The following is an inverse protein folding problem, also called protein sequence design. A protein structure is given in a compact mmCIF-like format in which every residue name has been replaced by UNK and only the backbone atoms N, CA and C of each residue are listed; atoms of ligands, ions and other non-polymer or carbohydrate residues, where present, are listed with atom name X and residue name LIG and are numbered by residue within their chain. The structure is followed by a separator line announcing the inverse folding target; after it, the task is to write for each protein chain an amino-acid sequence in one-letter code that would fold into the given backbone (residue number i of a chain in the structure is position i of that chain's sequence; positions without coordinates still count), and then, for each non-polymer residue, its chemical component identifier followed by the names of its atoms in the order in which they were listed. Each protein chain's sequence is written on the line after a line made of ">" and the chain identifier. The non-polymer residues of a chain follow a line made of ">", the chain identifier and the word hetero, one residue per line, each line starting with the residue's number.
data_IF_318526696801
#
_entry.id   IF_318526696801
#
_cell.length_a   1.000
_cell.length_b   1.000
_cell.length_c   1.000
_cell.angle_alpha   90.00
_cell.angle_beta   90.00
_cell.angle_gamma   90.00
#
_symmetry.space_group_name_H-M   'P 1'
#
loop_
_entity.id
_entity.type
_entity.pdbx_description
1 polymer ?
#
# COMPACT_ATOMS: atom_id res chain seq x y z
N UNK A 1 -9.72 14.78 38.22
CA UNK A 1 -7.99 14.20 38.04
C UNK A 1 -8.15 12.93 37.52
N UNK A 2 -7.90 12.85 36.01
CA UNK A 2 -7.94 11.81 34.88
C UNK A 2 -6.87 10.91 35.19
N UNK A 3 -6.93 9.64 35.61
CA UNK A 3 -5.78 8.91 35.04
C UNK A 3 -5.59 8.63 33.86
N UNK A 4 -4.38 9.05 33.51
CA UNK A 4 -3.45 9.06 32.77
C UNK A 4 -3.47 7.60 31.83
N UNK A 5 -3.90 6.41 31.34
CA UNK A 5 -4.13 5.67 31.03
C UNK A 5 -2.27 5.65 30.07
N UNK A 6 -1.46 4.79 30.62
CA UNK A 6 -0.46 4.85 30.03
C UNK A 6 -0.70 3.25 29.41
N UNK A 7 -0.94 3.77 27.69
CA UNK A 7 -0.55 2.55 26.83
C UNK A 7 0.85 2.32 26.69
N UNK A 8 1.65 1.05 26.81
CA UNK A 8 2.64 0.24 26.43
C UNK A 8 1.97 0.06 24.90
N UNK A 9 2.74 0.94 24.09
CA UNK A 9 2.67 0.48 22.73
C UNK A 9 4.05 -0.42 22.70
N UNK A 10 4.12 -1.72 22.80
CA UNK A 10 4.96 -2.41 22.59
C UNK A 10 5.33 -2.53 20.78
N UNK A 11 5.35 -1.37 20.68
CA UNK A 11 5.79 -1.24 19.29
C UNK A 11 7.51 -1.82 18.91
N UNK A 12 7.35 -3.41 18.49
CA UNK A 12 8.48 -3.95 17.97
C UNK A 12 9.66 -4.51 18.53
N UNK A 13 9.67 -5.48 19.20
CA UNK A 13 11.40 -6.01 19.93
C UNK A 13 11.65 -5.92 18.44
N UNK A 14 13.34 -4.73 18.28
CA UNK A 14 13.87 -4.89 17.26
C UNK A 14 14.91 -6.15 17.85
N UNK A 15 15.26 -7.07 17.20
CA UNK A 15 16.05 -7.94 17.43
C UNK A 15 17.74 -7.55 16.69
N UNK A 16 18.53 -6.72 17.44
CA UNK A 16 19.92 -6.68 16.71
C UNK A 16 20.40 -7.81 17.06
N UNK A 17 21.06 -8.95 15.97
CA UNK A 17 21.99 -9.67 15.94
C UNK A 17 23.46 -9.47 16.66
N UNK A 18 23.28 -9.06 17.84
CA UNK A 18 25.03 -8.91 18.76
C UNK A 18 24.34 -7.82 20.33
N UNK A 19 24.10 -8.69 20.84
CA UNK A 19 24.33 -8.15 22.01
C UNK A 19 23.53 -7.50 22.58
N UNK A 20 22.24 -7.56 23.13
CA UNK A 20 21.57 -7.12 24.78
C UNK A 20 21.00 -6.09 24.69
N UNK A 21 20.90 -5.21 23.92
CA UNK A 21 19.81 -3.37 23.90
C UNK A 21 18.60 -4.00 23.04
N UNK A 22 17.41 -4.11 24.18
CA UNK A 22 16.18 -3.78 22.88
C UNK A 22 15.82 -2.42 23.74
N UNK A 23 16.11 -1.32 22.27
CA UNK A 23 15.37 -0.27 22.31
C UNK A 23 14.21 -0.31 22.52
N UNK A 24 13.41 0.11 23.37
CA UNK A 24 11.82 0.21 23.88
C UNK A 24 11.07 1.60 23.05
N UNK A 25 11.31 1.97 22.29
CA UNK A 25 10.23 3.17 22.15
C UNK A 25 9.13 3.67 22.28
N UNK A 26 8.71 4.60 23.35
CA UNK A 26 7.62 5.18 23.85
C UNK A 26 7.15 6.58 22.75
N UNK A 27 5.79 5.82 22.67
CA UNK A 27 5.25 6.91 22.15
C UNK A 27 4.12 7.74 23.14
N UNK A 28 4.23 9.02 23.15
CA UNK A 28 3.37 9.88 24.38
C UNK A 28 2.03 9.25 22.89
N UNK A 29 0.87 9.02 23.85
CA UNK A 29 -0.62 8.72 23.08
C UNK A 29 -1.46 9.86 22.38
N UNK A 30 -0.67 10.86 23.09
CA UNK A 30 -1.15 12.47 22.55
C UNK A 30 -0.61 12.48 21.13
N UNK A 31 0.54 12.11 21.01
CA UNK A 31 1.23 12.44 19.65
C UNK A 31 0.80 11.35 18.03
N UNK A 32 0.37 10.31 18.80
CA UNK A 32 0.09 9.15 17.87
C UNK A 32 -1.38 9.79 16.73
N UNK A 33 -2.07 10.87 16.98
CA UNK A 33 -3.13 11.46 15.81
C UNK A 33 -2.19 12.33 15.23
N UNK A 34 -1.46 13.01 15.83
CA UNK A 34 -0.55 13.74 14.75
C UNK A 34 0.17 13.06 13.54
N UNK A 35 0.87 12.00 14.39
CA UNK A 35 1.57 11.33 13.39
C UNK A 35 0.64 10.69 11.99
N UNK A 36 -0.50 9.98 12.41
CA UNK A 36 -1.29 9.84 11.58
C UNK A 36 -1.44 10.68 10.69
N UNK A 37 -2.43 11.99 11.41
CA UNK A 37 -2.51 12.79 10.18
C UNK A 37 -1.06 13.09 9.26
N UNK A 38 0.07 13.38 9.75
CA UNK A 38 1.02 13.78 8.84
C UNK A 38 1.30 12.61 7.55
N UNK A 39 1.30 11.48 7.91
CA UNK A 39 1.24 10.05 7.20
C UNK A 39 0.47 10.03 6.29
N UNK A 40 -1.10 10.28 6.77
CA UNK A 40 -2.01 10.47 5.54
C UNK A 40 -2.33 11.48 4.49
N UNK A 41 -1.73 13.10 5.33
CA UNK A 41 -1.25 13.79 4.20
C UNK A 41 -0.33 13.29 3.54
N UNK A 42 0.96 12.98 3.71
CA UNK A 42 1.96 12.88 2.76
C UNK A 42 1.23 11.42 1.87
N UNK A 43 1.01 10.67 2.37
CA UNK A 43 0.30 9.37 1.89
C UNK A 43 -0.49 10.29 0.82
N UNK A 44 -1.24 10.87 0.80
CA UNK A 44 -2.69 11.83 0.08
C UNK A 44 -1.58 12.64 -1.29
N UNK A 45 -0.37 13.14 -0.91
CA UNK A 45 0.49 13.83 -1.70
C UNK A 45 1.13 12.83 -2.71
N UNK A 46 1.75 12.14 -2.26
CA UNK A 46 2.16 11.05 -3.15
C UNK A 46 1.36 10.18 -3.66
N UNK A 47 0.09 9.79 -3.68
CA UNK A 47 -0.43 9.18 -4.59
C UNK A 47 -1.38 10.18 -5.28
N UNK A 48 -1.68 11.23 -5.14
CA UNK A 48 -2.73 12.09 -6.27
C UNK A 48 -1.70 13.09 -6.85
N UNK A 49 -0.99 13.85 -5.74
CA UNK A 49 -0.01 14.52 -6.89
C UNK A 49 1.06 13.81 -7.56
N UNK A 50 1.84 12.85 -7.61
CA UNK A 50 3.44 12.65 -7.61
C UNK A 50 2.79 11.00 -8.41
N UNK A 51 2.16 10.51 -7.92
CA UNK A 51 2.31 9.18 -8.60
C UNK A 51 0.69 9.01 -9.79
N UNK A 52 -0.67 9.76 -9.03
CA UNK A 52 -1.73 9.61 -10.13
C UNK A 52 -1.12 11.18 -10.99
N UNK A 53 -0.32 11.95 -11.01
CA UNK A 53 0.22 12.45 -12.06
C UNK A 53 -0.38 14.25 -11.86
N UNK A 54 -0.40 14.37 -10.77
CA UNK A 54 -1.91 15.53 -10.24
C UNK A 54 -3.10 15.67 -11.09
N UNK A 55 -3.50 14.28 -12.08
CA UNK A 55 -4.44 14.78 -12.62
C UNK A 55 -6.09 15.38 -11.84
N UNK A 56 -6.64 16.28 -12.25
CA UNK A 56 -7.95 16.67 -11.72
C UNK A 56 -9.16 15.79 -12.52
N UNK A 57 -9.95 15.85 -11.97
CA UNK A 57 -10.92 15.01 -11.88
C UNK A 57 -10.99 13.72 -11.93
N UNK A 58 -10.72 12.77 -11.25
CA UNK A 58 -9.99 11.30 -10.82
C UNK A 58 -11.05 11.45 -9.88
N UNK A 59 -12.17 10.58 -9.98
CA UNK A 59 -13.49 10.00 -9.28
C UNK A 59 -12.44 8.67 -8.00
N UNK A 60 -12.16 9.11 -6.39
CA UNK A 60 -11.35 8.45 -5.62
C UNK A 60 -12.54 7.28 -5.09
N UNK A 61 -11.98 5.82 -5.06
CA UNK A 61 -12.47 4.83 -5.50
C UNK A 61 -12.88 4.68 -4.11
N UNK A 62 -14.66 4.30 -3.16
CA UNK A 62 -15.12 4.65 -1.96
C UNK A 62 -15.44 2.88 -1.96
N UNK A 63 -15.11 2.17 -1.15
CA UNK A 63 -15.80 1.09 -0.59
C UNK A 63 -16.75 0.65 -0.86
N UNK A 64 -17.72 1.77 -0.22
CA UNK A 64 -18.70 1.53 -0.03
C UNK A 64 -19.64 1.46 -1.65
N UNK A 65 -18.77 2.01 -2.75
CA UNK A 65 -19.69 2.24 -4.03
C UNK A 65 -18.92 0.94 -4.92
N UNK A 66 -18.25 -0.01 -4.42
CA UNK A 66 -17.38 -1.06 -4.91
C UNK A 66 -18.24 -2.55 -4.71
N UNK A 67 -18.28 -3.55 -5.42
CA UNK A 67 -18.97 -4.97 -4.89
C UNK A 67 -17.96 -5.63 -5.09
N UNK A 68 -17.49 -6.86 -3.62
CA UNK A 68 -16.76 -8.30 -3.91
C UNK A 68 -17.29 -9.22 -3.98
N UNK A 69 -16.76 -10.30 -4.26
CA UNK A 69 -16.82 -11.86 -3.84
C UNK A 69 -15.72 -12.39 -2.73
N UNK A 70 -15.85 -12.15 -2.01
CA UNK A 70 -14.41 -12.17 -0.57
C UNK A 70 -14.61 -13.89 -0.75
N UNK A 71 -15.78 -14.44 -0.88
CA UNK A 71 -15.18 -15.97 -1.08
C UNK A 71 -14.77 -16.67 -2.50
N UNK A 72 -14.52 -15.24 -3.29
CA UNK A 72 -14.36 -16.17 -4.79
C UNK A 72 -12.61 -16.39 -4.18
N UNK A 73 -11.99 -17.45 -4.66
CA UNK A 73 -10.58 -17.71 -4.57
C UNK A 73 -9.97 -18.27 -5.68
N UNK A 74 -10.91 -17.74 -6.78
CA UNK A 74 -10.09 -17.44 -8.28
C UNK A 74 -8.40 -17.46 -8.57
N UNK A 75 -7.72 -17.96 -9.12
CA UNK A 75 -6.44 -17.31 -9.14
C UNK A 75 -6.33 -16.14 -9.98
N UNK A 76 -6.16 -15.46 -9.24
CA UNK A 76 -5.71 -13.77 -9.69
C UNK A 76 -6.98 -12.47 -9.44
N UNK A 77 -7.77 -13.39 -9.26
CA UNK A 77 -8.86 -12.26 -8.48
C UNK A 77 -9.01 -11.51 -7.29
N UNK A 78 -9.37 -10.18 -7.40
CA UNK A 78 -9.56 -9.26 -6.69
C UNK A 78 -11.19 -8.49 -7.00
N UNK A 79 -11.57 -7.34 -6.51
CA UNK A 79 -12.81 -6.60 -6.57
C UNK A 79 -12.62 -5.87 -7.79
N UNK A 80 -11.26 -5.72 -8.44
CA UNK A 80 -11.20 -4.81 -10.01
C UNK A 80 -12.07 -5.80 -11.11
N UNK A 81 -12.28 -7.63 -10.87
CA UNK A 81 -12.78 -8.29 -11.88
C UNK A 81 -14.20 -8.14 -11.75
N UNK A 82 -14.70 -7.45 -10.54
CA UNK A 82 -15.94 -7.92 -9.81
C UNK A 82 -16.93 -7.31 -11.48
N UNK A 83 -17.91 -8.29 -12.00
CA UNK A 83 -18.87 -7.23 -12.82
C UNK A 83 -19.64 -5.98 -13.07
N UNK A 84 -19.81 -5.75 -11.87
CA UNK A 84 -20.62 -4.59 -11.41
C UNK A 84 -19.85 -3.04 -10.67
N UNK A 85 -18.37 -3.56 -11.03
CA UNK A 85 -17.44 -2.42 -10.79
C UNK A 85 -17.08 -1.94 -11.89
N UNK A 86 -17.23 -2.96 -13.28
CA UNK A 86 -16.48 -2.57 -14.15
C UNK A 86 -16.63 -0.91 -15.35
N UNK A 87 -17.48 -0.66 -14.96
CA UNK A 87 -18.06 0.80 -15.02
C UNK A 87 -17.22 1.54 -14.08
N UNK A 88 -16.99 1.61 -13.56
CA UNK A 88 -15.93 2.72 -12.27
C UNK A 88 -14.78 1.93 -12.74
N UNK A 89 -14.27 1.05 -12.70
CA UNK A 89 -13.06 0.97 -12.47
C UNK A 89 -12.08 0.67 -14.33
N UNK A 90 -13.42 0.30 -14.94
CA UNK A 90 -12.77 0.43 -16.56
C UNK A 90 -12.20 1.93 -16.58
N UNK A 91 -12.65 3.05 -16.49
CA UNK A 91 -12.11 4.27 -16.79
C UNK A 91 -10.57 4.78 -15.32
N UNK A 92 -10.52 3.96 -14.83
CA UNK A 92 -9.60 4.40 -13.53
C UNK A 92 -8.61 3.37 -14.33
N UNK A 93 -8.53 2.06 -14.90
CA UNK A 93 -7.18 1.26 -15.42
C UNK A 93 -6.89 2.42 -16.25
N UNK A 94 -6.87 2.96 -17.36
CA UNK A 94 -6.55 3.50 -18.64
C UNK A 94 -5.94 5.07 -18.22
N UNK A 95 -6.44 5.30 -16.99
CA UNK A 95 -6.65 6.47 -16.57
C UNK A 95 -5.03 7.67 -16.50
N UNK A 96 -4.33 6.87 -15.91
CA UNK A 96 -2.37 7.31 -16.11
C UNK A 96 -2.24 7.59 -17.38
N UNK A 97 -2.27 6.30 -18.33
CA UNK A 97 -1.71 6.63 -19.09
C UNK A 97 -2.34 6.98 -21.18
N UNK A 98 -3.55 7.40 -20.87
CA UNK A 98 -4.19 8.48 -21.51
C UNK A 98 -3.75 10.05 -20.85
N UNK A 99 -3.34 10.02 -19.89
CA UNK A 99 -3.27 11.20 -18.85
C UNK A 99 -1.40 11.44 -19.29
N UNK A 100 -0.93 10.73 -19.74
CA UNK A 100 0.44 10.82 -19.99
C UNK A 100 0.34 10.92 -21.46
N UNK A 101 -0.41 10.09 -22.40
CA UNK A 101 -0.76 10.40 -24.35
C UNK A 101 -1.40 11.62 -24.29
N UNK A 102 -2.02 12.44 -23.29
CA UNK A 102 -3.28 13.44 -23.86
C UNK A 102 -2.21 15.00 -23.51
N UNK A 103 -1.16 14.64 -22.42
CA UNK A 103 0.02 15.75 -22.29
C UNK A 103 1.76 15.88 -22.59
N UNK A 104 1.41 17.40 -23.50
CA UNK A 104 2.96 17.00 -23.93
C UNK A 104 4.42 17.17 -22.89
N UNK A 105 3.98 17.56 -21.86
CA UNK A 105 4.86 17.71 -20.73
C UNK A 105 5.00 15.90 -20.06
N UNK A 106 3.56 15.38 -20.19
CA UNK A 106 4.36 14.11 -19.22
C UNK A 106 4.67 13.01 -20.72
N UNK A 107 4.33 13.63 -21.95
CA UNK A 107 5.54 12.27 -22.74
C UNK A 107 6.34 12.58 -22.90
N UNK A 108 7.33 14.04 -22.78
CA UNK A 108 8.28 14.45 -22.59
C UNK A 108 9.33 13.99 -21.16
N UNK A 109 8.49 13.25 -19.83
CA UNK A 109 8.40 13.23 -19.05
C UNK A 109 8.78 11.73 -18.82
N UNK A 110 7.68 10.79 -19.83
CA UNK A 110 8.00 9.27 -19.75
C UNK A 110 8.02 8.88 -20.95
N UNK A 111 7.87 9.49 -21.71
CA UNK A 111 8.46 8.71 -23.07
C UNK A 111 9.99 9.55 -23.92
N UNK A 112 10.61 8.10 -24.53
CA UNK A 112 12.25 8.60 -25.36
C UNK A 112 10.94 8.90 -26.71
N UNK A 113 11.81 9.28 -27.62
CA UNK A 113 12.01 10.13 -28.47
C UNK A 113 11.58 9.06 -29.84
N UNK A 114 11.86 7.60 -29.62
CA UNK A 114 11.30 6.60 -30.25
C UNK A 114 10.11 6.23 -30.15
N UNK A 115 8.98 6.27 -28.61
CA UNK A 115 7.75 6.39 -28.71
C UNK A 115 6.73 7.30 -29.74
N UNK A 116 7.93 8.24 -30.15
CA UNK A 116 6.99 9.28 -30.99
C UNK A 116 7.20 9.51 -32.13
N UNK A 117 7.97 8.21 -32.80
CA UNK A 117 7.98 7.76 -34.22
C UNK A 117 7.16 6.55 -34.55
N UNK A 118 5.98 6.41 -34.09
CA UNK A 118 5.08 5.72 -34.35
C UNK A 118 5.46 4.21 -33.53
N UNK A 119 6.42 3.70 -33.20
CA UNK A 119 6.82 2.48 -33.05
C UNK A 119 6.59 1.79 -31.62
N UNK A 120 5.93 2.20 -30.83
CA UNK A 120 4.87 1.84 -29.59
C UNK A 120 5.36 2.39 -28.12
N UNK A 121 4.76 2.10 -27.08
CA UNK A 121 5.82 2.89 -25.96
C UNK A 121 6.99 2.52 -25.75
N UNK A 122 7.58 3.23 -25.71
CA UNK A 122 9.20 3.21 -25.03
C UNK A 122 8.96 4.06 -24.24
N UNK A 123 9.07 3.59 -22.84
CA UNK A 123 9.03 4.34 -21.46
C UNK A 123 10.56 4.92 -20.89
N UNK A 124 10.91 5.75 -20.64
CA UNK A 124 12.16 6.98 -20.61
C UNK A 124 12.88 5.65 -18.95
N UNK A 125 13.35 5.02 -18.19
CA UNK A 125 14.25 3.89 -17.34
C UNK A 125 13.86 5.05 -16.47
N UNK A 126 14.71 6.03 -16.50
CA UNK A 126 14.62 7.35 -14.82
C UNK A 126 13.17 7.79 -14.84
N UNK A 127 12.40 8.03 -15.52
CA UNK A 127 10.64 7.98 -15.32
C UNK A 127 10.33 7.40 -14.86
N UNK A 128 10.30 5.78 -15.08
CA UNK A 128 10.05 4.59 -14.93
C UNK A 128 10.46 4.49 -13.67
N UNK A 129 12.42 4.64 -12.92
CA UNK A 129 12.53 4.41 -11.60
C UNK A 129 12.24 5.38 -10.76
N UNK A 130 12.09 6.48 -10.96
CA UNK A 130 11.35 7.52 -10.21
C UNK A 130 9.74 7.23 -10.02
N UNK A 131 9.12 7.03 -10.60
CA UNK A 131 7.84 6.70 -10.32
C UNK A 131 7.80 5.25 -8.94
N UNK A 132 8.72 4.41 -9.67
CA UNK A 132 9.08 3.42 -9.08
C UNK A 132 9.16 3.90 -7.17
N UNK A 133 10.10 4.70 -7.30
CA UNK A 133 10.81 4.93 -5.88
C UNK A 133 9.54 5.72 -5.02
N UNK A 134 8.88 6.88 -5.84
CA UNK A 134 8.03 7.31 -5.02
C UNK A 134 7.01 6.41 -4.64
N UNK A 135 6.52 4.91 -5.93
CA UNK A 135 5.71 4.19 -5.25
C UNK A 135 6.03 3.25 -3.78
N UNK A 136 7.06 2.83 -3.64
CA UNK A 136 7.86 2.43 -2.67
C UNK A 136 7.37 3.25 -1.28
N UNK A 137 7.65 4.56 -1.39
CA UNK A 137 7.55 5.57 -0.69
C UNK A 137 6.61 5.46 -0.18
N UNK A 138 4.97 5.89 -0.99
CA UNK A 138 3.65 5.74 -0.85
C UNK A 138 3.22 4.62 0.26
N UNK A 139 4.09 3.02 -0.11
CA UNK A 139 3.40 1.78 0.44
C UNK A 139 4.10 1.48 1.65
N UNK A 140 5.74 2.40 1.87
CA UNK A 140 5.93 2.68 3.24
C UNK A 140 4.98 3.22 4.62
N UNK A 141 4.59 4.24 4.16
CA UNK A 141 3.58 5.01 4.91
C UNK A 141 2.33 4.87 4.62
N UNK A 142 1.81 4.34 3.95
CA UNK A 142 0.73 3.45 3.71
C UNK A 142 0.58 2.35 4.97
N UNK A 143 1.64 1.93 4.66
CA UNK A 143 2.21 0.37 5.91
C UNK A 143 2.29 0.69 7.17
N UNK A 144 2.59 2.32 7.37
CA UNK A 144 2.32 2.51 8.97
C UNK A 144 1.00 2.63 9.47
N UNK A 145 0.13 3.19 8.11
CA UNK A 145 -0.74 3.82 8.52
C UNK A 145 -2.16 2.72 8.86
N UNK A 146 -1.88 1.82 7.96
CA UNK A 146 -2.95 0.83 8.21
C UNK A 146 -2.25 -0.16 9.50
N UNK A 147 -1.42 -0.45 10.04
CA UNK A 147 -0.60 -0.99 11.12
C UNK A 147 -0.81 -0.85 12.24
N UNK A 148 -1.00 0.98 12.58
CA UNK A 148 -1.33 1.62 13.36
C UNK A 148 -3.08 1.75 13.88
N UNK A 149 -3.59 1.78 12.54
CA UNK A 149 -4.76 2.20 12.44
C UNK A 149 -5.77 0.81 12.57
N UNK A 150 -5.42 0.24 12.40
CA UNK A 150 -6.10 -1.31 12.49
C UNK A 150 -6.14 -1.77 13.50
N UNK A 151 -6.38 -1.28 14.48
CA UNK A 151 -5.93 -1.93 15.83
C UNK A 151 -5.03 -3.03 16.25
N UNK A 152 -5.07 -4.56 17.07
CA UNK A 152 -3.86 -4.96 17.41
C UNK A 152 -2.91 -5.39 16.40
N UNK A 153 -1.74 -4.84 17.06
CA UNK A 153 -0.15 -5.72 15.58
C UNK A 153 -0.55 -6.49 15.48
N UNK A 154 -0.38 -6.50 13.91
CA UNK A 154 0.01 -7.93 13.49
C UNK A 154 1.41 -8.34 13.12
N UNK A 155 1.92 -9.17 13.37
CA UNK A 155 3.23 -9.83 13.29
C UNK A 155 4.00 -9.01 11.88
N UNK A 156 4.88 -8.53 11.74
CA UNK A 156 5.70 -8.25 10.53
C UNK A 156 5.88 -8.46 9.65
N UNK A 157 6.11 -9.99 9.75
CA UNK A 157 6.12 -11.22 9.05
C UNK A 157 4.55 -11.78 8.13
N UNK A 158 3.65 -11.53 8.72
CA UNK A 158 2.47 -12.18 8.09
C UNK A 158 1.86 -10.65 7.56
N UNK A 159 2.08 -9.61 8.28
CA UNK A 159 2.07 -8.31 7.77
C UNK A 159 2.44 -8.09 6.13
N UNK A 160 3.60 -8.56 6.39
CA UNK A 160 4.87 -8.44 4.58
C UNK A 160 3.94 -9.22 3.99
N UNK A 161 3.52 -10.39 4.08
CA UNK A 161 3.18 -11.88 3.25
C UNK A 161 1.39 -11.51 2.66
N UNK A 162 0.95 -10.22 2.83
CA UNK A 162 -0.32 -9.48 2.72
C UNK A 162 -0.66 -9.63 1.20
N UNK A 163 -1.23 -10.18 0.18
CA UNK A 163 -2.22 -10.27 -0.70
C UNK A 163 -3.18 -9.29 -1.41
N UNK A 164 -2.95 -8.48 -2.74
CA UNK A 164 -4.07 -7.96 -2.91
C UNK A 164 -4.76 -8.72 -3.95
N UNK A 165 -4.50 -9.49 -4.42
CA UNK A 165 -5.26 -10.52 -5.30
C UNK A 165 -4.95 -12.26 -5.13
N UNK A 166 -5.94 -12.74 -5.18
CA UNK A 166 -5.75 -14.16 -5.23
C UNK A 166 -5.10 -15.16 -5.89
N UNK A 167 -3.95 -15.69 -4.93
CA UNK A 167 -3.22 -16.98 -5.71
C UNK A 167 -3.78 -18.31 -5.63
N UNK A 168 -2.83 -19.06 -5.25
CA UNK A 168 -3.56 -20.28 -4.14
C UNK A 168 -3.52 -20.07 -3.36
N UNK A 169 -3.47 -18.90 -2.71
CA UNK A 169 -3.89 -18.36 -0.93
C UNK A 169 -4.85 -17.53 -1.44
N UNK A 170 -5.84 -17.41 -0.82
CA UNK A 170 -7.09 -16.64 -0.43
C UNK A 170 -6.63 -14.76 -0.60
N UNK A 171 -6.99 -13.86 -1.21
CA UNK A 171 -6.24 -12.63 -0.74
C UNK A 171 -6.74 -12.09 0.47
N UNK A 172 -5.94 -10.92 1.15
CA UNK A 172 -5.67 -10.91 2.00
C UNK A 172 -7.09 -9.27 2.28
N UNK A 173 -6.87 -8.45 1.18
CA UNK A 173 -7.48 -7.09 0.90
C UNK A 173 -8.95 -7.80 0.21
N UNK A 174 -9.82 -7.27 1.09
CA UNK A 174 -11.10 -7.59 0.62
C UNK A 174 -12.24 -6.23 0.88
N UNK A 175 -13.08 -6.08 0.03
CA UNK A 175 -14.83 -5.05 0.35
C UNK A 175 -15.69 -6.19 0.95
N UNK A 176 -15.28 -5.44 2.43
CA UNK A 176 -16.85 -5.82 3.20
C UNK A 176 -17.27 -4.75 3.84
N UNK A 177 -19.34 -4.79 3.19
CA UNK A 177 -19.84 -3.63 3.30
C UNK A 177 -19.29 -2.48 2.14
N UNK A 178 -18.92 -1.40 3.55
CA UNK A 178 -18.60 -0.38 2.97
C UNK A 178 -17.15 0.15 3.50
N UNK A 179 -16.55 -1.11 3.60
CA UNK A 179 -14.96 -0.87 4.42
C UNK A 179 -13.97 -1.84 3.70
N UNK A 180 -12.80 -1.54 3.36
CA UNK A 180 -11.90 -2.54 3.08
C UNK A 180 -11.65 -2.98 4.14
N UNK A 181 -11.81 -4.76 3.82
CA UNK A 181 -11.56 -5.31 5.26
C UNK A 181 -9.94 -5.86 4.75
N UNK A 182 -9.40 -5.70 6.27
CA UNK A 182 -7.58 -6.94 6.06
C UNK A 182 -8.24 -8.11 6.68
N UNK A 183 -7.67 -8.96 5.55
CA UNK A 183 -7.78 -10.16 6.89
C UNK A 183 -6.78 -11.10 6.23
N UNK A 184 -5.87 -11.03 7.20
CA UNK A 184 -4.65 -12.29 7.44
C UNK A 184 -4.60 -13.17 8.51
N UNK A 185 -4.14 -14.38 7.96
CA UNK A 185 -4.11 -15.61 8.37
C UNK A 185 -2.79 -16.06 9.08
N UNK A 186 -3.11 -16.17 10.42
CA UNK A 186 -1.60 -16.57 11.20
C UNK A 186 -1.74 -18.31 11.27
N UNK A 187 -0.34 -18.45 10.97
CA UNK A 187 0.62 -19.82 11.10
C UNK A 187 0.93 -20.10 12.21
N UNK A 188 1.00 -19.13 12.74
CA UNK A 188 1.84 -20.14 14.29
C UNK A 188 1.08 -20.48 15.43
N UNK A 189 1.64 -22.04 15.29
CA UNK A 189 0.59 -22.97 16.62
C UNK A 189 -0.55 -23.73 15.74
N UNK A 190 -0.77 -23.47 14.74
CA UNK A 190 -1.86 -24.32 13.65
C UNK A 190 -1.10 -25.93 13.95
N UNK A 191 0.20 -25.93 14.33
CA UNK A 191 0.35 -27.59 14.32
C UNK A 191 0.20 -27.65 15.74
N UNK A 192 -0.03 -26.96 16.62
CA UNK A 192 -0.24 -27.42 18.47
C UNK A 192 -1.89 -27.14 18.04
N UNK A 193 -2.57 -26.66 17.90
CA UNK A 193 -4.12 -26.73 17.78
C UNK A 193 -4.64 -27.11 16.98
N UNK A 194 -4.59 -27.01 15.54
CA UNK A 194 -5.19 -27.76 14.95
C UNK A 194 -6.43 -26.28 14.23
N UNK A 195 -5.94 -25.30 14.81
CA UNK A 195 -7.34 -24.28 14.72
C UNK A 195 -6.94 -22.87 13.72
N UNK A 196 -7.06 -22.45 12.78
CA UNK A 196 -6.63 -20.98 12.42
C UNK A 196 -7.00 -19.84 13.16
N UNK A 197 -5.94 -19.31 13.46
CA UNK A 197 -6.17 -18.15 13.97
C UNK A 197 -6.34 -16.70 12.70
N UNK A 198 -7.64 -16.47 13.00
CA UNK A 198 -7.46 -15.16 11.74
C UNK A 198 -7.58 -13.82 12.84
N UNK A 199 -7.19 -12.70 11.84
CA UNK A 199 -7.06 -11.34 12.15
C UNK A 199 -7.73 -10.82 10.98
N UNK A 200 -8.44 -10.34 11.58
CA UNK A 200 -9.52 -9.36 10.96
C UNK A 200 -9.28 -8.34 11.24
N UNK A 201 -9.54 -6.89 9.96
CA UNK A 201 -9.73 -5.19 10.60
C UNK A 201 -9.96 -4.87 9.90
N UNK A 202 -10.67 -3.79 9.73
CA UNK A 202 -11.74 -3.17 8.90
C UNK A 202 -10.93 -1.77 8.86
N UNK A 203 -10.54 -1.11 7.44
CA UNK A 203 -9.64 0.06 7.84
C UNK A 203 -10.76 1.40 7.71
N UNK A 204 -10.68 2.36 8.21
CA UNK A 204 -11.21 4.03 8.53
C UNK A 204 -11.33 3.92 6.77
N UNK A 205 -12.37 4.88 6.36
CA UNK A 205 -12.27 5.02 5.22
C UNK A 205 -11.69 6.17 4.51
N UNK A 206 -10.56 6.99 5.34
CA UNK A 206 -10.05 7.88 4.76
C UNK A 206 -8.67 6.64 3.77
N UNK A 207 -8.53 5.75 4.78
CA UNK A 207 -7.35 4.95 4.36
C UNK A 207 -7.37 3.96 3.35
N UNK A 208 -8.73 3.37 3.28
CA UNK A 208 -9.57 2.45 2.34
C UNK A 208 -9.27 3.10 0.98
N UNK A 209 -9.80 4.46 0.82
CA UNK A 209 -9.53 5.07 0.04
C UNK A 209 -8.24 5.50 -0.63
N UNK A 210 -7.26 5.56 -0.33
CA UNK A 210 -5.71 5.76 -0.59
C UNK A 210 -5.11 3.94 -0.93
N UNK A 211 -5.80 3.01 -0.39
CA UNK A 211 -5.32 1.67 -0.95
C UNK A 211 -6.14 1.39 -1.84
N UNK A 212 -7.09 1.77 -2.19
CA UNK A 212 -8.22 1.56 -3.26
C UNK A 212 -7.69 2.12 -4.47
N UNK A 213 -7.39 3.34 -4.87
CA UNK A 213 -7.25 4.14 -5.35
C UNK A 213 -6.08 4.30 -6.29
N UNK A 214 -4.84 2.80 -4.87
CA UNK A 214 -3.52 2.79 -5.63
C UNK A 214 -3.78 1.83 -6.16
N UNK A 215 -5.05 0.23 -5.56
CA UNK A 215 -4.79 -0.19 -6.55
C UNK A 215 -5.83 -0.17 -7.98
N UNK A 216 -6.52 0.77 -8.36
CA UNK A 216 -7.03 1.12 -9.19
C UNK A 216 -6.26 1.71 -9.99
N UNK A 217 -5.47 3.09 -9.85
CA UNK A 217 -5.06 3.52 -10.90
C UNK A 217 -3.74 3.57 -10.85
N UNK A 218 -2.99 2.83 -9.99
CA UNK A 218 -1.26 3.26 -9.52
C UNK A 218 -0.81 1.83 -10.16
N UNK A 219 -1.35 0.73 -9.82
CA UNK A 219 -0.84 -0.87 -10.44
C UNK A 219 -1.14 -1.29 -11.64
N UNK A 220 -2.16 -0.68 -12.32
CA UNK A 220 -2.38 -1.11 -13.93
C UNK A 220 -1.21 -0.02 -14.57
N UNK A 221 -0.67 1.16 -14.58
CA UNK A 221 0.10 1.94 -14.84
C UNK A 221 1.88 0.72 -14.82
N UNK A 222 1.88 0.99 -13.11
CA UNK A 222 3.24 -0.07 -12.97
C UNK A 222 3.29 -1.48 -13.72
N UNK A 223 2.16 -2.06 -13.51
CA UNK A 223 2.19 -2.93 -15.07
C UNK A 223 2.19 -3.00 -16.31
N UNK A 224 1.76 -1.99 -16.80
CA UNK A 224 2.78 -1.62 -18.28
C UNK A 224 4.25 -1.07 -17.97
N UNK A 225 4.39 -0.24 -17.15
CA UNK A 225 5.77 -0.54 -17.15
C UNK A 225 6.71 -1.84 -17.00
N UNK A 226 6.39 -2.52 -16.28
CA UNK A 226 7.07 -4.27 -16.46
C UNK A 226 6.98 -4.47 -17.24
N UNK A 227 5.87 -4.65 -18.20
CA UNK A 227 5.97 -4.93 -19.62
C UNK A 227 6.77 -4.97 -20.57
N UNK A 228 7.68 -3.19 -20.19
CA UNK A 228 8.58 -3.23 -21.08
C UNK A 228 9.81 -4.01 -21.15
N UNK A 229 9.88 -4.34 -19.40
CA UNK A 229 10.92 -5.65 -19.27
C UNK A 229 11.08 -6.87 -20.38
N UNK A 230 9.84 -7.33 -19.81
CA UNK A 230 9.38 -8.59 -20.12
C UNK A 230 7.80 -8.58 -20.69
N UNK A 231 7.36 -8.83 -21.80
CA UNK A 231 5.89 -8.74 -22.32
C UNK A 231 4.65 -9.78 -21.40
N UNK A 232 5.81 -10.71 -20.61
CA UNK A 232 4.33 -11.79 -20.09
C UNK A 232 4.74 -11.39 -18.36
N UNK A 233 5.73 -10.36 -17.89
CA UNK A 233 5.99 -9.99 -16.40
C UNK A 233 4.62 -9.94 -15.94
N UNK A 234 4.27 -10.37 -14.98
CA UNK A 234 2.89 -9.86 -14.15
C UNK A 234 3.59 -9.22 -12.65
N UNK A 235 2.57 -8.49 -12.55
CA UNK A 235 2.94 -7.79 -10.97
C UNK A 235 3.06 -8.72 -9.61
N UNK A 236 3.70 -8.38 -9.06
CA UNK A 236 4.06 -9.31 -7.32
C UNK A 236 1.80 -9.41 -6.94
N UNK A 237 1.83 -10.36 -6.42
CA UNK A 237 0.16 -10.92 -5.82
C UNK A 237 0.49 -10.00 -4.36
N UNK A 238 1.48 -9.87 -3.75
CA UNK A 238 1.73 -9.01 -2.38
C UNK A 238 1.95 -7.24 -2.61
N UNK A 239 1.01 -7.21 -1.17
CA UNK A 239 0.50 -5.65 -1.79
C UNK A 239 2.12 -5.13 -1.26
N UNK A 240 3.25 -5.55 -0.44
CA UNK A 240 4.65 -5.10 -0.22
C UNK A 240 5.21 -5.79 -0.34
N UNK A 241 5.59 -5.43 -1.47
CA UNK A 241 6.93 -5.83 -2.64
C UNK A 241 7.63 -4.29 -2.89
N UNK A 242 8.98 -5.01 -3.32
CA UNK A 242 9.92 -4.20 -4.14
C UNK A 242 10.78 -5.05 -5.41
N UNK A 243 10.49 -4.83 -6.23
CA UNK A 243 11.68 -5.80 -7.20
C UNK A 243 10.36 -7.00 -7.64
N UNK A 244 9.40 -7.22 -7.56
CA UNK A 244 8.97 -8.29 -7.81
C UNK A 244 8.94 -9.48 -6.29
N UNK A 245 9.99 -8.88 -5.13
CA UNK A 245 9.77 -9.66 -3.91
C UNK A 245 8.95 -9.19 -2.95
N UNK A 246 8.43 -10.07 -2.21
CA UNK A 246 8.11 -9.47 -0.70
C UNK A 246 9.19 -8.96 0.17
N UNK A 247 8.72 -7.86 0.94
CA UNK A 247 9.49 -7.15 2.09
C UNK A 247 10.43 -8.12 2.97
N UNK A 248 11.23 -7.77 2.90
CA UNK A 248 12.23 -8.28 3.92
C UNK A 248 11.93 -7.74 5.18
N UNK A 249 12.38 -7.72 6.21
CA UNK A 249 12.58 -7.09 7.98
C UNK A 249 13.50 -6.39 7.53
N UNK A 250 14.58 -6.28 6.74
CA UNK A 250 15.21 -5.07 6.73
C UNK A 250 14.93 -3.67 5.47
N UNK A 251 13.84 -4.06 4.89
CA UNK A 251 13.54 -3.04 4.06
C UNK A 251 12.63 -2.08 4.64
N UNK A 252 11.53 -2.96 5.57
CA UNK A 252 11.00 -2.22 6.09
C UNK A 252 11.14 -2.34 7.65
N UNK A 253 11.82 -1.79 8.75
CA UNK A 253 11.85 -1.74 9.70
C UNK A 253 10.50 -0.84 10.25
N UNK A 254 9.61 -1.34 10.47
CA UNK A 254 8.29 -0.45 11.35
C UNK A 254 8.56 0.43 12.01
N UNK A 255 9.50 -0.15 13.62
CA UNK A 255 9.85 0.39 14.09
C UNK A 255 10.91 1.41 13.99
N UNK A 256 11.45 1.02 13.44
CA UNK A 256 12.19 2.46 13.04
C UNK A 256 12.00 3.61 12.23
N UNK A 257 10.80 3.27 11.29
CA UNK A 257 10.15 4.43 10.71
C UNK A 257 9.53 5.13 11.64
N UNK A 258 9.05 4.53 12.82
CA UNK A 258 7.77 5.05 13.47
C UNK A 258 8.80 5.91 14.98
N UNK A 259 9.94 5.36 15.15
CA UNK A 259 11.04 6.31 15.60
C UNK A 259 11.41 6.98 15.12
N UNK A 260 11.97 7.26 14.04
CA UNK A 260 12.24 8.09 13.18
C UNK A 260 11.38 9.34 12.72
N UNK A 261 9.91 8.76 12.76
CA UNK A 261 8.70 9.63 12.69
C UNK A 261 8.63 10.93 13.90
N UNK A 262 8.51 9.62 14.90
CA UNK A 262 8.55 10.40 16.48
C UNK A 262 9.57 11.33 16.64
N UNK A 263 10.32 11.29 16.35
CA UNK A 263 11.65 12.39 16.74
C UNK A 263 11.53 13.37 15.94
N UNK A 264 10.87 13.14 14.73
CA UNK A 264 10.79 14.59 13.75
C UNK A 264 9.40 15.23 14.36
N UNK A 265 8.76 14.89 15.38
CA UNK A 265 7.23 15.03 15.64
C UNK A 265 7.89 15.95 17.11
N UNK A 266 8.78 15.21 17.53
CA UNK A 266 9.33 16.21 18.71
C UNK A 266 10.39 17.13 18.64
N UNK A 267 10.69 17.59 17.18
CA UNK A 267 11.80 18.55 16.52
C UNK A 267 10.77 19.79 16.08
N UNK A 268 9.31 19.78 16.39
CA UNK A 268 8.38 20.66 15.91
C UNK A 268 8.79 20.91 13.91
N UNK A 269 9.37 19.86 13.16
CA UNK A 269 9.52 19.69 12.11
C UNK A 269 8.04 19.44 11.01
N UNK A 270 7.11 19.69 11.41
CA UNK A 270 5.74 19.48 10.95
C UNK A 270 4.99 20.68 10.92
N UNK A 271 5.26 21.48 10.20
CA UNK A 271 4.93 22.81 9.48
C UNK A 271 4.10 21.97 7.88
#
# INVERSE_FOLDING_TARGET
>A
MGEILRWRLLLFRVSKDTVGEHEAFWVPMDQVPTLLESEYRDCRRLLYADLMLGIKDVHSMRAWALKDSANNETVGWNFVQHRDNQALVKSGRDRLLRAIEASEHLCRLFLTRASRSGLGYVWRESAVASHEATTQELLKRLCVLIHISGGQPIRESDFYEMIWRSTQRRRSVTICHDRVMIHVRYHKGQQQTGRFKENIRFLAHPISDLLLDYIVYVLPLRQVFLRQQSAKALLSPFLWEKDGKVWSEGQLCLAKRLGSLLLQAKKGHFL
#
